data_IF_467681713011
#
_entry.id   IF_467681713011
#
_cell.length_a   1.000
_cell.length_b   1.000
_cell.length_c   1.000
_cell.angle_alpha   90.00
_cell.angle_beta   90.00
_cell.angle_gamma   90.00
#
_symmetry.space_group_name_H-M   'P 1'
#
loop_
_entity.id
_entity.type
_entity.pdbx_description
1 polymer ?
#
# COMPACT_ATOMS: atom_id res chain seq x y z
N UNK A 1 7.02 -3.04 -25.88
CA UNK A 1 6.61 -2.61 -24.39
C UNK A 1 6.80 -4.16 -23.92
N UNK A 2 7.36 -4.76 -22.53
CA UNK A 2 8.61 -5.59 -22.08
C UNK A 2 7.02 -6.18 -21.20
N UNK A 3 6.20 -7.88 -21.29
CA UNK A 3 5.25 -8.44 -20.50
C UNK A 3 6.06 -8.44 -19.10
N UNK A 4 5.76 -8.09 -18.03
CA UNK A 4 5.93 -9.03 -17.16
C UNK A 4 5.14 -9.81 -16.67
N UNK A 5 5.28 -10.85 -15.76
CA UNK A 5 4.73 -12.01 -14.85
C UNK A 5 4.69 -10.79 -13.74
N UNK A 6 3.07 -11.07 -12.71
CA UNK A 6 2.97 -9.91 -11.78
C UNK A 6 4.08 -10.64 -10.72
N UNK A 7 4.80 -11.41 -10.38
CA UNK A 7 5.85 -11.60 -9.85
C UNK A 7 6.78 -10.81 -10.02
N UNK A 8 7.74 -10.53 -11.25
CA UNK A 8 8.45 -9.69 -11.75
C UNK A 8 7.89 -8.50 -11.60
N UNK A 9 6.97 -8.37 -11.63
CA UNK A 9 6.29 -6.58 -11.25
C UNK A 9 6.55 -6.43 -9.65
N UNK A 10 6.29 -6.86 -8.85
CA UNK A 10 5.82 -7.06 -7.51
C UNK A 10 7.82 -7.09 -7.17
N UNK A 11 8.38 -7.67 -7.84
CA UNK A 11 9.96 -8.04 -7.43
C UNK A 11 10.88 -6.11 -7.90
N UNK A 12 10.19 -5.99 -9.32
CA UNK A 12 10.63 -4.72 -9.58
C UNK A 12 9.91 -3.45 -8.91
N UNK A 13 8.80 -3.37 -8.30
CA UNK A 13 8.05 -2.46 -7.53
C UNK A 13 9.07 -2.08 -5.83
N UNK A 14 8.95 -3.42 -5.63
CA UNK A 14 10.11 -3.41 -4.27
C UNK A 14 11.58 -2.84 -4.59
N UNK A 15 11.94 -3.42 -5.51
CA UNK A 15 13.87 -2.72 -5.57
C UNK A 15 13.79 -1.05 -5.99
N UNK A 16 12.23 -0.96 -7.26
CA UNK A 16 12.25 0.97 -7.00
C UNK A 16 12.02 1.66 -5.80
N UNK A 17 11.28 0.80 -4.64
CA UNK A 17 10.63 1.52 -3.56
C UNK A 17 11.50 1.56 -2.59
N UNK A 18 12.45 0.53 -2.72
CA UNK A 18 13.46 0.45 -1.32
C UNK A 18 14.74 1.23 -1.69
N UNK A 19 15.24 1.62 -2.96
CA UNK A 19 16.12 2.36 -3.75
C UNK A 19 15.93 3.58 -3.04
N UNK A 20 14.58 4.04 -3.41
CA UNK A 20 14.37 5.68 -3.11
C UNK A 20 13.46 5.85 -1.76
N UNK A 21 13.42 5.34 -1.46
CA UNK A 21 12.95 5.09 0.40
C UNK A 21 13.84 4.49 1.35
N UNK A 22 14.83 5.35 1.43
CA UNK A 22 16.63 4.26 2.57
C UNK A 22 16.03 4.13 3.77
N UNK A 23 14.85 4.73 4.53
CA UNK A 23 14.19 4.61 5.80
C UNK A 23 12.89 4.13 5.27
N UNK A 24 12.12 3.53 6.44
CA UNK A 24 10.52 2.72 6.76
C UNK A 24 10.12 4.66 6.76
N UNK A 25 8.77 4.63 5.69
CA UNK A 25 7.72 6.19 5.54
C UNK A 25 6.76 5.89 7.00
N UNK A 26 6.26 6.76 7.20
CA UNK A 26 5.10 7.01 8.08
C UNK A 26 4.08 7.34 7.17
N UNK A 27 2.76 7.12 7.15
CA UNK A 27 1.87 7.32 6.40
C UNK A 27 0.40 7.48 7.41
N UNK A 28 0.00 8.82 6.90
CA UNK A 28 -1.83 8.85 7.60
C UNK A 28 -2.55 8.46 6.14
N UNK A 29 -3.51 7.68 7.39
CA UNK A 29 -4.94 7.56 6.05
C UNK A 29 -5.53 6.69 7.14
N UNK A 30 -7.13 6.49 6.62
CA UNK A 30 -8.10 5.88 7.44
C UNK A 30 -7.91 4.20 6.87
N UNK A 31 -8.30 3.70 8.00
CA UNK A 31 -8.61 2.31 8.30
C UNK A 31 -10.07 2.04 7.51
N UNK A 32 -10.29 1.52 6.16
CA UNK A 32 -11.71 1.15 5.87
C UNK A 32 -12.49 -0.05 5.62
N UNK A 33 -11.38 -1.55 6.27
CA UNK A 33 -11.31 -2.72 6.56
C UNK A 33 -9.94 -3.13 7.20
N UNK A 34 -10.61 -4.07 8.19
CA UNK A 34 -10.40 -5.25 9.36
C UNK A 34 -10.30 -6.05 9.51
N UNK A 35 -9.26 -7.45 8.23
CA UNK A 35 -9.99 -8.53 8.10
C UNK A 35 -8.72 -9.70 8.51
N UNK A 36 -9.51 -10.63 9.74
CA UNK A 36 -8.49 -11.55 10.21
C UNK A 36 -8.50 -12.87 9.61
N UNK A 37 -7.38 -13.99 9.03
CA UNK A 37 -7.52 -14.90 8.54
C UNK A 37 -5.88 -15.83 8.87
N UNK A 38 -6.47 -16.79 9.59
CA UNK A 38 -5.15 -18.04 9.64
C UNK A 38 -4.56 -17.38 10.65
N UNK A 39 -4.82 -16.55 11.71
CA UNK A 39 -3.67 -15.60 11.90
C UNK A 39 -3.03 -14.32 12.05
N UNK A 40 -3.16 -14.41 10.55
CA UNK A 40 -2.82 -13.07 10.13
C UNK A 40 -3.74 -11.73 9.96
N UNK A 41 -3.61 -10.49 10.28
CA UNK A 41 -4.39 -9.12 10.20
C UNK A 41 -3.89 -8.75 9.13
N UNK A 42 -5.25 -8.20 8.21
CA UNK A 42 -5.02 -7.55 6.63
C UNK A 42 -5.91 -6.46 6.87
N UNK A 43 -5.24 -4.81 6.28
CA UNK A 43 -5.68 -3.74 6.74
C UNK A 43 -6.19 -3.61 5.36
N UNK A 44 -7.18 -3.08 4.79
CA UNK A 44 -7.50 -2.08 3.91
C UNK A 44 -7.56 -0.62 4.43
N UNK A 45 -6.38 0.35 3.86
CA UNK A 45 -6.60 2.13 3.42
C UNK A 45 -6.52 2.61 2.59
N UNK A 46 -7.60 3.78 2.74
CA UNK A 46 -7.77 4.96 2.36
C UNK A 46 -7.51 6.13 2.30
N UNK A 47 -7.32 7.33 1.43
CA UNK A 47 -6.74 8.39 1.31
C UNK A 47 -8.64 8.99 1.10
N UNK A 48 -8.67 9.72 1.98
CA UNK A 48 -10.00 10.96 1.80
C UNK A 48 -9.51 12.01 1.11
N UNK A 49 -10.06 12.71 0.49
CA UNK A 49 -9.78 14.23 0.26
C UNK A 49 -9.33 15.12 1.30
N UNK A 50 -8.34 15.69 1.88
CA UNK A 50 -8.73 17.07 2.40
C UNK A 50 -9.48 18.08 1.61
N UNK A 51 -10.60 17.71 2.67
CA UNK A 51 -12.05 18.70 1.88
C UNK A 51 -13.38 18.18 2.37
N UNK A 52 -13.60 16.62 2.31
CA UNK A 52 -14.93 16.11 2.72
C UNK A 52 -14.98 15.63 4.10
N UNK A 53 -14.74 16.93 4.54
CA UNK A 53 -16.03 16.86 5.71
C UNK A 53 -17.31 17.14 5.45
N UNK A 54 -18.23 16.02 5.42
CA UNK A 54 -19.60 15.92 5.00
C UNK A 54 -20.23 17.44 5.21
N UNK A 55 -20.29 17.88 3.75
CA UNK A 55 -21.62 18.81 4.18
C UNK A 55 -22.73 17.90 4.49
#
# INVERSE_FOLDING_TARGET
MKKYTLFELQQYLHRVISLNFPEPVWVTAEVSQVKSSRGHLYLDLVQKKEGDQGQ
#
